data_IF_320188442959
#
_entry.id   IF_320188442959
#
_cell.length_a   1.000
_cell.length_b   1.000
_cell.length_c   1.000
_cell.angle_alpha   90.00
_cell.angle_beta   90.00
_cell.angle_gamma   90.00
#
_symmetry.space_group_name_H-M   'P 1'
#
loop_
_entity.id
_entity.type
_entity.pdbx_description
1 polymer ?
#
# COMPACT_ATOMS: atom_id res chain seq x y z
N UNK A 1 -29.06 6.34 51.08
CA UNK A 1 -29.50 7.30 50.14
C UNK A 1 -28.66 8.07 49.42
N UNK A 2 -29.26 7.51 47.97
CA UNK A 2 -28.34 7.64 46.68
C UNK A 2 -29.40 8.56 46.63
N UNK A 3 -28.10 10.22 45.50
CA UNK A 3 -28.76 11.05 44.94
C UNK A 3 -28.81 10.30 43.67
N UNK A 4 -30.05 10.37 42.43
CA UNK A 4 -30.45 10.53 41.21
C UNK A 4 -29.85 11.54 40.50
N UNK A 5 -29.42 11.90 39.57
CA UNK A 5 -29.05 12.92 38.79
C UNK A 5 -30.19 12.65 37.29
N UNK A 6 -31.13 13.58 37.00
CA UNK A 6 -31.70 13.51 35.65
C UNK A 6 -30.44 13.79 34.66
N UNK A 7 -31.13 12.65 33.74
CA UNK A 7 -30.36 13.11 32.25
C UNK A 7 -30.88 13.88 31.61
N UNK A 8 -30.37 15.63 31.79
CA UNK A 8 -30.97 16.17 30.12
C UNK A 8 -30.87 15.61 28.85
N UNK A 9 -31.64 15.32 28.53
CA UNK A 9 -32.05 14.63 26.93
C UNK A 9 -32.13 16.33 26.20
N UNK A 10 -30.62 15.60 25.29
CA UNK A 10 -30.14 17.29 24.53
C UNK A 10 -30.60 16.38 22.73
N UNK A 11 -31.63 17.40 22.58
CA UNK A 11 -32.21 17.18 21.12
C UNK A 11 -31.62 16.57 20.51
N UNK A 12 -31.86 15.61 19.29
CA UNK A 12 -31.52 14.87 17.95
C UNK A 12 -31.49 16.20 17.07
N UNK A 13 -30.41 16.09 16.48
CA UNK A 13 -29.81 17.26 15.17
C UNK A 13 -30.86 16.58 14.12
N UNK A 14 -31.43 16.93 13.26
CA UNK A 14 -31.92 16.18 12.12
C UNK A 14 -31.33 15.65 11.27
N UNK A 15 -31.69 14.54 10.91
CA UNK A 15 -30.87 13.50 9.85
C UNK A 15 -30.74 14.78 8.28
N UNK A 16 -29.37 14.38 8.09
CA UNK A 16 -29.29 15.68 6.81
C UNK A 16 -30.13 14.67 5.62
N UNK A 17 -30.40 14.92 4.44
CA UNK A 17 -31.07 14.30 3.41
C UNK A 17 -30.35 13.67 2.93
N UNK A 18 -28.73 13.50 2.58
CA UNK A 18 -28.42 12.10 2.11
C UNK A 18 -28.10 11.58 3.39
N UNK A 19 -27.94 11.33 4.27
CA UNK A 19 -28.03 9.98 5.36
C UNK A 19 -29.50 9.48 5.35
N UNK A 20 -30.43 10.40 4.80
CA UNK A 20 -31.34 9.68 4.45
C UNK A 20 -31.51 9.21 3.15
N UNK A 21 -31.28 9.68 2.15
CA UNK A 21 -31.21 9.06 0.67
C UNK A 21 -30.18 7.41 1.25
N UNK A 22 -29.34 7.29 2.04
CA UNK A 22 -28.25 6.15 2.08
C UNK A 22 -28.96 5.39 3.06
N UNK A 23 -30.16 5.85 4.38
CA UNK A 23 -30.51 4.44 4.73
C UNK A 23 -32.23 3.98 3.81
N UNK A 24 -32.57 4.99 3.15
CA UNK A 24 -33.84 4.15 2.03
C UNK A 24 -32.71 3.26 0.72
N UNK A 25 -31.45 3.32 0.38
CA UNK A 25 -30.68 2.83 -0.53
C UNK A 25 -30.73 1.05 0.23
N UNK A 26 -30.65 1.03 1.94
CA UNK A 26 -30.54 0.24 2.41
C UNK A 26 -31.25 -0.42 2.97
N UNK A 27 -32.68 -0.25 2.86
CA UNK A 27 -34.16 -0.58 2.88
C UNK A 27 -34.65 -1.38 1.74
N UNK A 28 -34.11 -1.33 1.24
CA UNK A 28 -34.47 -2.29 -0.43
C UNK A 28 -34.45 -3.90 0.06
N UNK A 29 -35.84 -4.45 0.25
CA UNK A 29 -35.61 -6.01 0.10
C UNK A 29 -34.73 -6.68 -0.92
N UNK A 30 -33.84 -7.04 0.27
CA UNK A 30 -32.87 -8.55 -0.91
C UNK A 30 -33.93 -9.64 -1.10
N UNK A 31 -34.13 -10.02 -2.42
CA UNK A 31 -35.32 -10.85 -2.21
C UNK A 31 -34.03 -12.50 -1.95
N UNK A 32 -34.98 -12.93 -1.24
CA UNK A 32 -34.64 -14.11 -0.74
C UNK A 32 -34.53 -15.27 -1.78
N UNK A 33 -33.37 -15.40 -2.30
CA UNK A 33 -33.27 -17.14 -3.21
C UNK A 33 -32.00 -17.89 -2.14
N UNK A 34 -32.66 -19.20 -2.06
CA UNK A 34 -31.78 -20.37 -1.25
C UNK A 34 -30.33 -20.29 -1.19
N UNK A 35 -29.85 -20.58 -0.07
CA UNK A 35 -28.44 -21.55 -0.05
C UNK A 35 -28.35 -23.11 0.18
N UNK A 36 -28.09 -22.86 -1.19
CA UNK A 36 -27.41 -24.55 -1.66
C UNK A 36 -26.38 -24.42 -1.29
N UNK A 37 -25.83 -25.44 -1.34
CA UNK A 37 -24.04 -25.88 -0.94
C UNK A 37 -23.37 -25.77 -1.80
N UNK A 38 -21.99 -25.91 -1.85
CA UNK A 38 -21.01 -26.10 -3.10
C UNK A 38 -20.79 -25.32 -4.63
N UNK A 39 -19.59 -25.43 -4.64
CA UNK A 39 -19.08 -25.34 -5.95
C UNK A 39 -19.01 -23.74 -6.66
N UNK A 40 -17.38 -23.92 -6.69
CA UNK A 40 -16.66 -22.79 -8.04
C UNK A 40 -17.20 -22.54 -8.67
N UNK A 41 -17.06 -21.75 -10.03
CA UNK A 41 -17.34 -21.53 -10.97
C UNK A 41 -19.04 -20.93 -11.23
N UNK A 42 -18.45 -19.28 -11.05
CA UNK A 42 -19.45 -18.76 -11.52
C UNK A 42 -18.80 -17.43 -12.29
N UNK A 43 -18.27 -17.66 -13.47
CA UNK A 43 -17.38 -16.46 -14.14
C UNK A 43 -18.49 -15.54 -14.80
N UNK A 44 -18.70 -14.32 -14.54
CA UNK A 44 -18.93 -13.03 -14.58
C UNK A 44 -19.40 -13.25 -16.16
N UNK A 45 -20.80 -14.16 -16.67
CA UNK A 45 -21.22 -13.61 -17.87
C UNK A 45 -22.15 -12.51 -18.07
N UNK A 46 -21.62 -11.31 -17.93
CA UNK A 46 -22.28 -9.88 -18.22
C UNK A 46 -22.49 -10.39 -19.51
N UNK A 47 -24.03 -10.44 -19.88
CA UNK A 47 -24.37 -11.12 -21.47
C UNK A 47 -24.95 -8.97 -22.19
N UNK A 48 -23.70 -9.61 -23.30
CA UNK A 48 -23.85 -7.86 -24.01
C UNK A 48 -24.93 -7.86 -24.92
N UNK A 49 -25.98 -7.93 -24.07
CA UNK A 49 -27.82 -7.92 -24.92
C UNK A 49 -28.38 -6.37 -24.70
N UNK A 50 -27.78 -5.30 -24.72
CA UNK A 50 -27.93 -4.18 -24.50
C UNK A 50 -27.78 -3.65 -26.22
N UNK A 51 -29.16 -2.88 -26.59
CA UNK A 51 -29.08 -2.85 -28.15
C UNK A 51 -28.12 -1.78 -28.57
N UNK A 52 -26.92 -1.32 -29.30
CA UNK A 52 -26.33 -0.59 -29.51
C UNK A 52 -26.14 -0.31 -31.32
N UNK A 53 -26.33 0.77 -32.07
CA UNK A 53 -26.78 0.63 -33.53
C UNK A 53 -25.14 0.12 -33.85
N UNK A 54 -25.52 -0.57 -35.09
CA UNK A 54 -24.67 -1.54 -35.87
C UNK A 54 -23.34 -0.60 -36.50
N UNK A 55 -22.38 -0.20 -35.89
CA UNK A 55 -21.07 0.55 -36.28
C UNK A 55 -20.75 -0.09 -37.63
N UNK A 56 -21.09 0.56 -38.29
CA UNK A 56 -20.58 0.50 -40.06
C UNK A 56 -18.80 0.55 -40.10
N UNK A 57 -18.53 -0.44 -40.85
CA UNK A 57 -16.94 -0.67 -40.97
C UNK A 57 -16.50 0.65 -41.17
N UNK A 58 -15.07 1.17 -39.80
CA UNK A 58 -14.87 2.43 -40.27
C UNK A 58 -13.03 2.14 -41.06
N UNK A 59 -13.30 2.37 -41.95
CA UNK A 59 -12.16 2.60 -42.73
C UNK A 59 -11.22 3.42 -42.13
N UNK A 60 -10.12 3.04 -41.30
CA UNK A 60 -8.81 3.73 -40.56
C UNK A 60 -7.78 3.81 -41.99
N UNK A 61 -8.44 5.18 -42.62
CA UNK A 61 -7.34 5.99 -42.81
C UNK A 61 -5.97 6.56 -42.34
N UNK A 62 -4.75 5.66 -41.88
CA UNK A 62 -3.42 6.14 -41.51
C UNK A 62 -3.31 7.39 -42.09
N UNK A 63 -3.71 8.32 -41.60
CA UNK A 63 -2.72 9.79 -41.29
C UNK A 63 -1.35 9.69 -41.35
N UNK A 64 -0.87 9.86 -42.05
CA UNK A 64 0.78 9.77 -42.48
C UNK A 64 1.09 11.10 -41.69
N UNK A 65 1.21 10.95 -40.24
CA UNK A 65 1.64 12.15 -39.30
C UNK A 65 3.37 12.21 -39.78
N UNK A 66 3.48 12.99 -40.44
CA UNK A 66 4.78 13.43 -40.76
C UNK A 66 5.60 13.21 -39.38
N UNK A 67 7.27 12.05 -39.26
CA UNK A 67 8.17 11.98 -37.94
C UNK A 67 8.52 13.21 -37.48
N UNK A 68 7.87 13.77 -36.12
CA UNK A 68 8.88 14.92 -35.97
C UNK A 68 10.47 14.75 -35.65
N UNK A 69 10.94 15.26 -36.21
CA UNK A 69 12.17 15.74 -36.56
C UNK A 69 12.88 15.08 -35.32
N UNK A 70 14.10 14.61 -35.06
CA UNK A 70 14.45 14.15 -34.27
C UNK A 70 15.53 15.21 -33.69
N UNK A 71 15.01 16.25 -32.87
CA UNK A 71 16.07 17.13 -32.56
C UNK A 71 16.56 16.83 -31.46
N UNK A 72 17.96 16.23 -31.11
CA UNK A 72 19.01 15.86 -29.96
C UNK A 72 18.71 16.95 -29.18
N UNK A 73 18.17 16.93 -27.93
CA UNK A 73 18.85 17.85 -27.19
C UNK A 73 20.20 18.25 -27.21
N UNK A 74 21.18 18.72 -27.53
CA UNK A 74 22.71 18.91 -27.10
C UNK A 74 22.29 19.39 -26.08
N UNK A 75 22.48 18.88 -24.49
CA UNK A 75 22.93 19.94 -23.35
C UNK A 75 24.38 19.72 -23.00
N UNK A 76 24.73 21.12 -23.39
CA UNK A 76 26.12 21.48 -22.69
C UNK A 76 26.03 21.46 -21.38
N UNK A 77 26.68 21.09 -20.32
CA UNK A 77 27.13 21.15 -19.01
C UNK A 77 28.10 22.22 -18.61
N UNK A 78 27.46 23.37 -18.46
CA UNK A 78 28.30 24.67 -18.49
C UNK A 78 29.17 24.00 -16.71
N UNK A 79 30.43 23.54 -16.93
CA UNK A 79 31.24 23.34 -16.09
C UNK A 79 31.58 24.75 -15.38
N UNK A 80 30.80 25.33 -14.91
CA UNK A 80 31.47 26.48 -13.83
C UNK A 80 32.66 26.34 -13.57
N UNK A 81 33.66 27.20 -13.68
CA UNK A 81 35.39 27.28 -13.28
C UNK A 81 34.99 27.70 -11.80
N UNK A 82 34.01 28.32 -11.65
CA UNK A 82 34.36 28.60 -9.92
C UNK A 82 33.35 28.24 -9.07
N UNK A 83 32.69 27.20 -9.87
CA UNK A 83 31.59 26.58 -9.02
C UNK A 83 32.37 25.68 -7.97
N UNK A 84 32.19 25.96 -6.57
CA UNK A 84 33.05 25.43 -5.42
C UNK A 84 32.39 23.79 -5.27
N UNK A 85 33.00 22.83 -5.51
CA UNK A 85 32.74 21.27 -4.94
C UNK A 85 30.96 21.40 -4.38
N UNK A 86 30.25 20.99 -4.50
CA UNK A 86 29.03 20.83 -3.31
C UNK A 86 29.97 19.90 -2.32
N UNK A 87 29.88 20.15 -1.07
CA UNK A 87 30.32 19.17 -0.14
C UNK A 87 29.86 17.33 -0.50
N UNK A 88 30.76 16.56 -0.18
CA UNK A 88 30.25 15.03 -0.52
C UNK A 88 29.05 14.95 0.53
N UNK A 89 28.07 14.57 -0.43
CA UNK A 89 27.15 14.25 0.50
C UNK A 89 27.30 13.31 1.65
N UNK A 90 27.25 12.66 2.55
CA UNK A 90 27.89 11.77 3.90
C UNK A 90 27.17 10.43 2.45
N UNK A 91 27.97 9.41 2.42
CA UNK A 91 27.57 8.46 2.14
C UNK A 91 27.60 7.55 3.41
N UNK A 92 25.73 7.74 3.70
CA UNK A 92 25.20 6.91 4.49
C UNK A 92 25.45 4.99 4.29
N UNK A 93 26.81 5.45 4.67
CA UNK A 93 27.02 3.68 4.83
C UNK A 93 26.27 2.79 5.36
N UNK A 94 25.05 1.87 4.87
CA UNK A 94 24.10 1.02 5.48
C UNK A 94 25.43 0.44 7.07
N UNK A 95 25.34 0.78 7.96
CA UNK A 95 26.11 -0.43 9.22
C UNK A 95 26.27 -1.93 8.38
N UNK A 96 27.19 -2.57 9.14
CA UNK A 96 27.65 -4.26 8.74
C UNK A 96 26.23 -4.15 9.62
N UNK A 97 26.00 -5.64 9.08
CA UNK A 97 24.69 -6.07 9.60
C UNK A 97 25.07 -7.26 10.43
N UNK A 98 25.46 -6.51 11.65
CA UNK A 98 26.08 -7.71 13.02
C UNK A 98 24.98 -8.45 13.56
N UNK A 99 25.10 -10.06 12.96
CA UNK A 99 23.65 -10.82 13.59
C UNK A 99 22.93 -10.58 13.08
N UNK A 100 21.67 -11.51 13.12
CA UNK A 100 20.48 -11.89 12.73
C UNK A 100 19.21 -11.17 12.91
N UNK A 101 19.08 -10.36 13.90
CA UNK A 101 18.49 -9.75 14.56
C UNK A 101 18.66 -7.50 14.23
N UNK A 102 17.34 -6.91 14.30
CA UNK A 102 17.37 -5.45 13.82
C UNK A 102 16.37 -4.96 14.47
N UNK A 103 16.63 -4.28 15.79
CA UNK A 103 15.48 -3.49 16.02
C UNK A 103 15.35 -1.85 16.01
N UNK A 104 14.18 -1.54 15.48
CA UNK A 104 14.46 -0.34 14.87
C UNK A 104 12.66 0.43 14.62
N UNK A 105 12.19 1.18 13.89
CA UNK A 105 10.66 1.78 13.62
C UNK A 105 10.27 0.85 11.86
N UNK A 106 9.03 1.17 12.05
CA UNK A 106 8.56 0.35 10.76
C UNK A 106 7.28 1.13 10.72
N UNK A 107 6.98 1.75 9.44
CA UNK A 107 6.55 2.86 8.63
C UNK A 107 5.47 1.39 7.82
N UNK A 108 3.93 1.82 7.48
CA UNK A 108 3.05 1.47 6.54
C UNK A 108 2.98 2.02 5.06
N UNK A 109 2.99 1.20 3.90
CA UNK A 109 2.96 1.57 2.44
C UNK A 109 1.45 0.95 2.08
N UNK A 110 1.03 1.60 1.01
CA UNK A 110 -0.41 0.88 0.28
C UNK A 110 -0.20 -0.76 -0.31
N UNK A 111 1.11 -1.26 -0.79
CA UNK A 111 1.02 -2.06 -1.64
C UNK A 111 2.30 -2.12 -2.49
N UNK A 112 2.89 -3.50 -2.65
CA UNK A 112 3.23 -4.18 -3.93
C UNK A 112 3.06 -4.79 -5.18
N UNK A 113 3.02 -4.07 -5.94
CA UNK A 113 2.58 -4.55 -7.31
C UNK A 113 2.55 -6.56 -7.40
N UNK A 114 1.39 -7.13 -7.39
CA UNK A 114 1.18 -8.46 -7.19
C UNK A 114 0.81 -8.91 -5.93
N UNK A 115 1.15 -8.23 -5.10
CA UNK A 115 0.29 -8.89 -3.46
C UNK A 115 -0.05 -7.65 -3.03
N UNK A 116 -1.32 -7.72 -3.52
CA UNK A 116 -2.86 -7.08 -3.42
C UNK A 116 -2.96 -8.11 -1.71
N UNK A 117 -3.73 -7.41 -0.37
CA UNK A 117 -4.62 -8.04 0.23
C UNK A 117 -3.61 -9.10 1.61
N UNK A 118 -1.82 -9.27 0.75
CA UNK A 118 -1.01 -10.32 1.38
C UNK A 118 -0.67 -9.51 2.79
N UNK A 119 -0.18 -9.93 3.36
CA UNK A 119 0.58 -9.87 4.44
C UNK A 119 2.24 -9.55 4.00
N UNK A 120 2.73 -8.50 3.67
CA UNK A 120 4.35 -8.48 3.36
C UNK A 120 5.29 -7.22 4.17
N UNK A 121 6.62 -7.53 3.66
CA UNK A 121 7.37 -6.31 4.11
C UNK A 121 8.40 -5.87 2.94
N UNK A 122 8.51 -4.48 2.90
CA UNK A 122 9.29 -3.99 2.69
C UNK A 122 10.61 -3.70 3.28
N UNK A 123 11.77 -4.25 2.80
CA UNK A 123 13.49 -4.05 3.22
C UNK A 123 13.96 -2.83 3.12
N UNK A 124 15.07 -2.19 3.71
CA UNK A 124 16.48 -1.62 3.38
C UNK A 124 17.09 -2.66 2.29
N UNK A 125 17.75 -2.15 1.10
CA UNK A 125 18.11 -2.97 -0.33
C UNK A 125 19.54 -3.95 0.76
N UNK A 126 20.39 -3.54 1.44
CA UNK A 126 21.30 -4.07 2.63
C UNK A 126 20.71 -5.52 2.85
N UNK A 127 18.94 -5.12 3.73
CA UNK A 127 18.62 -6.07 4.46
C UNK A 127 18.19 -7.10 3.54
N UNK A 128 18.30 -7.14 2.06
CA UNK A 128 17.44 -8.06 1.11
C UNK A 128 16.20 -7.50 0.81
N UNK A 129 15.85 -5.78 0.77
CA UNK A 129 14.90 -5.61 0.15
C UNK A 129 14.90 -4.65 -1.45
N UNK A 130 14.13 -5.76 -2.26
CA UNK A 130 14.03 -5.56 -3.05
C UNK A 130 12.37 -6.06 -3.91
N UNK A 131 12.04 -5.80 -5.43
CA UNK A 131 11.08 -5.81 -5.28
C UNK A 131 11.00 -7.40 -5.89
N UNK A 132 10.14 -8.69 -5.49
CA UNK A 132 9.99 -9.80 -5.37
C UNK A 132 8.38 -10.00 -6.26
N UNK A 133 8.34 -10.91 -7.28
CA UNK A 133 7.04 -10.82 -8.01
C UNK A 133 6.46 -12.24 -6.92
N UNK A 134 5.50 -12.79 -6.91
CA UNK A 134 4.65 -14.10 -6.61
C UNK A 134 5.24 -14.79 -7.28
N UNK A 135 5.39 -16.15 -6.59
CA UNK A 135 5.61 -16.32 -5.42
C UNK A 135 7.29 -15.76 -4.01
N UNK A 136 6.65 -15.37 -3.31
CA UNK A 136 8.37 -14.92 -2.50
C UNK A 136 9.28 -15.57 -2.11
N UNK A 137 10.23 -15.45 -2.86
CA UNK A 137 11.63 -16.07 -2.56
C UNK A 137 12.37 -15.93 -0.87
N UNK A 138 11.84 -15.17 -0.27
CA UNK A 138 12.41 -14.92 1.11
C UNK A 138 11.28 -14.08 1.93
N UNK A 139 11.69 -14.48 3.56
CA UNK A 139 10.50 -14.34 4.60
C UNK A 139 11.98 -13.98 5.60
N UNK A 140 11.52 -13.20 6.49
CA UNK A 140 11.97 -12.46 7.62
C UNK A 140 10.77 -12.51 8.78
N UNK A 141 11.22 -12.91 10.00
CA UNK A 141 10.29 -12.91 11.22
C UNK A 141 10.51 -11.05 11.32
N UNK A 142 8.88 -10.36 11.46
CA UNK A 142 8.80 -9.04 12.37
C UNK A 142 7.91 -9.22 13.76
N UNK A 143 8.52 -8.99 14.91
CA UNK A 143 7.96 -8.71 15.84
C UNK A 143 7.76 -7.01 16.17
N UNK A 144 6.30 -6.87 16.55
CA UNK A 144 5.88 -5.68 17.28
C UNK A 144 5.26 -5.96 18.59
N UNK A 145 4.22 -6.30 18.77
CA UNK A 145 2.91 -6.60 19.64
C UNK A 145 3.15 -8.35 19.72
N UNK A 146 3.12 -8.33 18.26
CA UNK A 146 3.50 -9.57 17.69
C UNK A 146 4.13 -9.85 17.08
N UNK A 147 4.64 -11.41 16.83
CA UNK A 147 5.82 -12.14 15.79
C UNK A 147 4.91 -12.42 14.47
N UNK A 148 5.11 -12.35 13.32
CA UNK A 148 4.92 -12.72 12.24
C UNK A 148 5.87 -13.42 10.82
N UNK A 149 5.72 -14.41 10.44
CA UNK A 149 6.88 -14.43 8.91
C UNK A 149 6.24 -13.80 8.31
N UNK A 150 6.54 -13.04 7.58
CA UNK A 150 6.67 -12.07 6.61
C UNK A 150 7.23 -12.26 5.23
N UNK A 151 7.06 -12.19 3.89
CA UNK A 151 7.40 -12.31 2.54
C UNK A 151 7.96 -10.87 2.95
N UNK A 152 9.73 -10.58 2.11
CA UNK A 152 10.23 -10.26 1.25
C UNK A 152 10.15 -9.42 0.54
N UNK A 153 9.14 -8.45 -0.14
CA UNK A 153 8.68 -8.26 -1.20
C UNK A 153 8.70 -6.99 -2.22
N UNK A 154 9.53 -5.86 -1.32
CA UNK A 154 9.90 -5.10 -2.08
C UNK A 154 11.00 -4.37 -0.98
N UNK A 155 11.19 -3.07 -1.69
CA UNK A 155 12.28 -2.21 -1.35
C UNK A 155 11.98 -0.72 -0.79
N UNK A 156 12.30 -0.57 0.16
CA UNK A 156 11.61 0.50 1.38
C UNK A 156 13.23 1.66 1.31
N UNK A 157 13.00 2.94 0.80
CA UNK A 157 13.78 3.92 1.06
C UNK A 157 14.39 3.96 2.50
N UNK A 158 14.38 2.83 3.63
CA UNK A 158 14.39 2.91 5.08
C UNK A 158 15.60 3.43 5.42
N UNK A 159 15.82 4.63 6.59
CA UNK A 159 17.59 5.45 7.23
C UNK A 159 17.51 4.06 8.19
N UNK A 160 18.06 3.10 7.80
CA UNK A 160 18.68 2.22 8.77
C UNK A 160 20.09 2.63 8.89
N UNK A 161 20.47 2.11 10.26
CA UNK A 161 21.78 2.67 10.87
C UNK A 161 21.67 3.51 11.58
N UNK A 162 20.60 4.99 11.49
CA UNK A 162 21.05 5.61 12.29
C UNK A 162 20.30 5.41 13.71
N UNK A 163 20.83 6.51 14.63
CA UNK A 163 20.00 6.82 15.78
C UNK A 163 18.13 6.57 15.83
N UNK A 164 17.50 6.89 14.81
CA UNK A 164 16.06 7.13 14.39
C UNK A 164 15.77 5.98 13.30
N UNK A 165 16.70 4.77 13.45
CA UNK A 165 16.70 3.86 12.05
C UNK A 165 15.04 3.61 11.97
N UNK A 166 14.29 3.73 10.87
CA UNK A 166 13.51 3.10 9.63
C UNK A 166 14.11 1.70 9.58
N UNK A 167 13.15 0.65 9.57
CA UNK A 167 14.01 -0.59 9.64
C UNK A 167 12.95 -1.64 8.50
N UNK A 168 11.81 -1.35 8.33
CA UNK A 168 11.00 -2.11 7.78
C UNK A 168 10.10 -0.90 6.60
N UNK A 169 8.71 -1.42 6.18
CA UNK A 169 7.34 -0.75 5.23
C UNK A 169 6.50 -1.39 5.77
N UNK A 170 5.52 -1.63 6.02
CA UNK A 170 4.68 -3.43 6.59
C UNK A 170 3.30 -2.79 5.58
N UNK A 171 2.96 -3.81 5.17
CA UNK A 171 1.45 -3.60 4.36
C UNK A 171 0.37 -3.60 5.52
N UNK A 172 -0.39 -2.74 5.02
CA UNK A 172 -2.22 -3.24 5.78
C UNK A 172 -2.21 -4.44 6.30
N UNK A 173 -2.07 -5.19 5.99
CA UNK A 173 -2.44 -6.88 6.45
C UNK A 173 -1.12 -7.27 7.52
N UNK A 174 0.25 -6.91 7.00
CA UNK A 174 1.54 -7.33 8.23
C UNK A 174 1.01 -6.02 8.96
N UNK A 175 0.49 -4.82 9.00
CA UNK A 175 1.14 -4.20 10.43
C UNK A 175 -0.60 -4.68 11.24
N UNK A 176 -1.33 -5.15 10.83
CA UNK A 176 -2.31 -5.68 11.69
C UNK A 176 -2.42 -7.46 12.31
N UNK A 177 -1.39 -7.67 11.39
CA UNK A 177 -0.50 -8.78 11.72
C UNK A 177 0.18 -8.86 13.40
N UNK A 178 1.36 -7.50 12.95
CA UNK A 178 2.57 -7.75 13.86
C UNK A 178 2.40 -6.28 14.83
N UNK A 179 1.05 -5.72 15.34
CA UNK A 179 0.36 -4.60 15.82
C UNK A 179 -0.84 -4.62 16.24
N UNK A 180 -1.46 -4.01 17.20
CA UNK A 180 -2.89 -3.71 17.72
C UNK A 180 -3.04 -1.98 17.52
N UNK A 181 -2.11 -1.43 17.39
CA UNK A 181 -2.14 0.10 16.79
C UNK A 181 -2.46 0.33 16.02
N UNK A 182 -3.73 1.65 15.34
CA UNK A 182 -4.48 2.07 14.76
C UNK A 182 -3.37 2.95 13.47
N UNK A 183 -2.76 2.49 12.15
CA UNK A 183 -1.19 2.56 11.51
C UNK A 183 -2.32 4.18 10.81
N UNK A 184 -3.25 4.45 10.76
CA UNK A 184 -3.63 6.04 10.18
C UNK A 184 -3.47 6.41 11.30
N UNK A 185 -3.58 6.62 12.78
CA UNK A 185 -3.53 7.73 13.76
C UNK A 185 -1.61 7.47 14.17
N UNK A 186 -0.91 6.40 14.28
CA UNK A 186 0.20 6.13 14.86
C UNK A 186 0.99 6.27 14.06
N UNK A 187 0.78 5.67 12.33
CA UNK A 187 1.62 5.63 11.36
C UNK A 187 2.96 4.65 11.69
N UNK A 188 3.51 5.06 12.88
CA UNK A 188 4.54 4.47 12.64
C UNK A 188 4.96 3.85 14.16
N UNK A 189 5.41 2.09 14.57
CA UNK A 189 5.44 1.18 15.56
C UNK A 189 7.12 0.81 15.53
N UNK A 190 7.45 0.38 16.88
CA UNK A 190 9.13 -0.25 17.70
C UNK A 190 9.10 -1.75 16.80
N UNK A 191 9.55 -1.99 16.52
CA UNK A 191 9.76 -3.59 15.61
C UNK A 191 11.27 -3.90 15.69
N UNK A 192 11.22 -5.13 16.19
CA UNK A 192 12.56 -6.31 15.66
C UNK A 192 12.29 -7.42 14.54
N UNK A 193 13.36 -6.84 13.34
CA UNK A 193 13.65 -8.06 12.40
C UNK A 193 14.70 -8.68 12.75
N UNK A 194 13.89 -10.38 12.73
CA UNK A 194 14.67 -11.45 11.94
C UNK A 194 14.82 -11.93 11.02
N UNK A 195 16.00 -11.65 10.37
CA UNK A 195 16.73 -11.82 9.49
C UNK A 195 16.52 -13.61 8.71
N UNK A 196 16.39 -14.81 9.61
CA UNK A 196 17.21 -16.29 9.58
C UNK A 196 15.49 -16.76 9.78
N UNK A 197 14.69 -16.36 8.90
CA UNK A 197 13.24 -17.00 9.31
C UNK A 197 12.90 -18.49 8.44
#
# INVERSE_FOLDING_TARGET
MALVVPLSARSATPIAPETQRLLTAASEPVSLFDRGPAGREASAALSLQEVGPTIGVETLQAAVIPTPGVVAPTVAFGTDPNATPAPPVPIVVAPPVTGSTISGKATWYCCTSGWRGVAVVALPGPLGGRYDPPPASRYVTVCGDRCVRLPVVDYCDCYWGTSAQKVADLSPEAWAAVSDANRSVVGVIPVTVHLGG
#
